data_IF_023586305160
#
_entry.id   IF_023586305160
#
_cell.length_a   1.000
_cell.length_b   1.000
_cell.length_c   1.000
_cell.angle_alpha   90.00
_cell.angle_beta   90.00
_cell.angle_gamma   90.00
#
_symmetry.space_group_name_H-M   'P 1'
#
loop_
_entity.id
_entity.type
_entity.pdbx_description
1 polymer ?
#
# COMPACT_ATOMS: atom_id res chain seq x y z
N UNK A 1 13.22 -16.67 16.57
CA UNK A 1 11.29 -16.58 16.87
C UNK A 1 10.96 -17.78 16.32
N UNK A 2 9.78 -18.38 16.42
CA UNK A 2 8.95 -19.28 16.03
C UNK A 2 7.73 -18.95 15.08
N UNK A 3 7.89 -18.59 13.55
CA UNK A 3 7.08 -18.45 12.97
C UNK A 3 6.15 -18.54 11.90
N UNK A 4 4.44 -19.08 12.07
CA UNK A 4 3.98 -19.15 11.28
C UNK A 4 2.99 -18.44 10.40
N UNK A 5 2.56 -19.16 9.09
CA UNK A 5 2.16 -18.15 8.32
C UNK A 5 0.87 -18.82 8.28
N UNK A 6 0.00 -17.96 7.64
CA UNK A 6 -1.64 -18.70 7.57
C UNK A 6 -2.03 -17.74 6.45
N UNK A 7 -3.11 -18.23 5.85
CA UNK A 7 -4.41 -17.15 5.12
C UNK A 7 -4.76 -16.54 5.77
N UNK A 8 -5.33 -15.18 5.50
CA UNK A 8 -6.27 -14.27 6.58
C UNK A 8 -7.41 -14.93 7.29
N UNK A 9 -8.20 -15.60 6.12
CA UNK A 9 -9.93 -16.28 5.94
C UNK A 9 -9.29 -17.84 7.06
N UNK A 10 -8.10 -18.16 7.65
CA UNK A 10 -7.84 -19.76 8.32
C UNK A 10 -7.79 -19.25 9.44
N UNK A 11 -7.87 -17.61 9.81
CA UNK A 11 -7.37 -17.10 11.03
C UNK A 11 -8.68 -16.05 11.42
N UNK A 12 -9.87 -16.92 11.88
CA UNK A 12 -11.04 -15.73 11.73
C UNK A 12 -10.65 -14.87 13.37
N UNK A 13 -10.18 -16.03 14.03
CA UNK A 13 -10.50 -15.49 15.58
C UNK A 13 -8.93 -14.20 15.36
N UNK A 14 -8.40 -14.20 14.48
CA UNK A 14 -7.24 -12.76 14.69
C UNK A 14 -8.01 -11.76 14.06
N UNK A 15 -8.71 -11.77 12.92
CA UNK A 15 -9.33 -10.63 12.24
C UNK A 15 -9.65 -9.44 13.11
N UNK A 16 -10.39 -9.14 14.13
CA UNK A 16 -10.23 -8.37 15.14
C UNK A 16 -9.35 -7.20 15.31
N UNK A 17 -7.97 -8.73 15.46
CA UNK A 17 -6.50 -7.87 16.09
C UNK A 17 -5.93 -7.66 15.07
N UNK A 18 -6.14 -7.95 14.11
CA UNK A 18 -5.52 -7.83 12.81
C UNK A 18 -6.22 -6.56 12.21
N UNK A 19 -7.36 -6.13 12.34
CA UNK A 19 -7.77 -4.71 11.78
C UNK A 19 -7.24 -3.60 12.78
N UNK A 20 -7.22 -4.27 14.40
CA UNK A 20 -6.38 -3.09 15.14
C UNK A 20 -4.76 -2.70 14.90
N UNK A 21 -4.01 -3.79 14.67
CA UNK A 21 -2.76 -3.86 14.30
C UNK A 21 -2.31 -3.04 13.19
N UNK A 22 -3.16 -3.28 12.23
CA UNK A 22 -2.60 -2.98 11.05
C UNK A 22 -3.16 -1.31 10.56
N UNK A 23 -4.15 -1.36 11.42
CA UNK A 23 -5.41 0.29 11.80
C UNK A 23 -3.81 1.00 11.72
N UNK A 24 -3.48 1.03 12.99
CA UNK A 24 -2.74 1.47 13.96
C UNK A 24 -1.29 1.92 12.99
N UNK A 25 -1.05 3.31 13.43
CA UNK A 25 0.01 4.31 13.05
C UNK A 25 -0.34 4.87 11.10
N UNK A 26 -1.32 4.48 10.86
CA UNK A 26 -2.22 5.32 10.00
C UNK A 26 -2.51 6.68 9.72
N UNK A 27 -2.55 7.48 9.10
CA UNK A 27 -3.60 8.78 9.07
C UNK A 27 -5.03 8.29 9.01
N UNK A 28 -5.44 8.72 9.63
CA UNK A 28 -7.11 8.89 9.32
C UNK A 28 -7.48 8.60 7.85
N UNK A 29 -7.39 9.33 7.60
CA UNK A 29 -7.73 9.68 5.75
C UNK A 29 -6.96 8.78 4.93
N UNK A 30 -6.24 7.96 5.38
CA UNK A 30 -6.11 6.60 4.51
C UNK A 30 -6.96 5.85 4.24
N UNK A 31 -7.48 5.68 5.26
CA UNK A 31 -9.24 4.72 5.15
C UNK A 31 -10.46 5.13 4.51
N UNK A 32 -10.03 6.41 3.89
CA UNK A 32 -11.73 7.00 3.35
C UNK A 32 -11.18 7.04 1.47
N UNK A 33 -10.79 6.38 1.20
CA UNK A 33 -9.92 5.90 -0.19
C UNK A 33 -11.62 5.29 -1.16
N UNK A 34 -12.44 5.95 -1.71
CA UNK A 34 -13.65 5.81 -2.35
C UNK A 34 -13.70 4.04 -3.48
N UNK A 35 -11.99 3.95 -4.06
CA UNK A 35 -11.92 3.42 -4.68
C UNK A 35 -11.70 2.02 -3.95
N UNK A 36 -10.80 2.04 -2.59
CA UNK A 36 -10.62 1.05 -1.79
C UNK A 36 -11.66 0.46 -1.20
N UNK A 37 -12.72 1.58 -0.89
CA UNK A 37 -14.03 1.16 -0.23
C UNK A 37 -15.39 0.45 -1.44
N UNK A 38 -14.90 0.78 -2.59
CA UNK A 38 -15.77 0.23 -3.09
C UNK A 38 -15.53 -1.55 -4.22
N UNK A 39 -14.12 -1.85 -3.73
CA UNK A 39 -13.26 -3.01 -4.13
C UNK A 39 -13.27 -3.55 -3.34
N UNK A 40 -12.59 -3.32 -2.05
CA UNK A 40 -11.98 -4.45 -0.73
C UNK A 40 -12.85 -5.63 -0.29
N UNK A 41 -14.47 -5.30 -0.48
CA UNK A 41 -15.00 -6.71 -0.14
C UNK A 41 -15.16 -7.83 -1.47
N UNK A 42 -14.68 -7.44 -2.18
CA UNK A 42 -14.16 -8.40 -3.49
C UNK A 42 -13.12 -9.07 -3.88
N UNK A 43 -12.15 -7.94 -3.37
CA UNK A 43 -10.58 -8.41 -2.78
C UNK A 43 -10.59 -9.09 -1.71
N UNK A 44 -11.27 -9.00 -0.37
CA UNK A 44 -10.99 -10.06 0.23
C UNK A 44 -12.13 -11.05 -0.31
N UNK A 45 -12.97 -11.54 -0.41
CA UNK A 45 -13.48 -12.40 -1.15
C UNK A 45 -13.14 -13.38 -2.21
N UNK A 46 -12.00 -12.89 -2.98
CA UNK A 46 -11.89 -13.60 -4.29
C UNK A 46 -10.11 -13.78 -4.39
N UNK A 47 -10.00 -12.80 -3.16
CA UNK A 47 -7.81 -12.80 -3.39
C UNK A 47 -7.63 -13.25 -2.06
N UNK A 48 -8.32 -14.10 -1.54
CA UNK A 48 -7.90 -14.56 0.41
C UNK A 48 -6.68 -15.07 0.20
N UNK A 49 -6.35 -16.13 -0.54
CA UNK A 49 -4.98 -16.63 -0.87
C UNK A 49 -3.76 -16.04 -0.73
N UNK A 50 -4.19 -14.50 -1.26
CA UNK A 50 -2.96 -13.53 -1.00
C UNK A 50 -3.29 -12.41 -0.20
N UNK A 51 -3.84 -12.81 1.01
CA UNK A 51 -3.83 -12.49 2.53
C UNK A 51 -2.94 -13.08 3.38
N UNK A 52 -2.18 -12.85 3.89
CA UNK A 52 -1.53 -13.14 4.47
C UNK A 52 -0.98 -12.52 6.12
N UNK A 53 -1.37 -13.70 7.50
CA UNK A 53 -0.76 -13.49 8.73
C UNK A 53 0.04 -14.23 9.01
N UNK A 54 1.06 -13.63 9.71
CA UNK A 54 2.68 -14.27 10.01
C UNK A 54 2.64 -13.54 11.61
N UNK A 55 2.39 -15.01 12.38
CA UNK A 55 2.30 -15.18 13.75
C UNK A 55 3.77 -15.68 14.77
N UNK A 56 3.84 -15.39 15.76
CA UNK A 56 4.87 -16.37 16.49
C UNK A 56 4.00 -17.92 17.47
N UNK A 57 5.00 -18.13 18.23
CA UNK A 57 4.74 -19.13 18.55
C UNK A 57 3.38 -19.15 19.73
N UNK A 58 3.66 -17.68 20.06
CA UNK A 58 2.54 -17.50 21.52
C UNK A 58 1.05 -17.34 20.60
N UNK A 59 0.90 -17.26 18.97
CA UNK A 59 -0.25 -16.97 18.31
C UNK A 59 -0.38 -15.15 18.48
N UNK A 60 0.63 -14.51 18.66
CA UNK A 60 0.68 -12.74 18.05
C UNK A 60 0.84 -12.79 16.91
N UNK A 61 0.03 -11.98 16.22
CA UNK A 61 0.24 -11.46 14.81
C UNK A 61 1.43 -10.61 15.14
N UNK A 62 2.12 -10.64 13.82
CA UNK A 62 3.62 -9.90 14.23
C UNK A 62 4.10 -9.43 12.59
N UNK A 63 3.19 -9.52 11.65
CA UNK A 63 3.45 -9.13 10.42
C UNK A 63 1.80 -9.45 10.23
N UNK A 64 1.78 -8.55 8.59
CA UNK A 64 0.27 -9.02 7.28
C UNK A 64 1.03 -8.52 6.01
N UNK A 65 -0.10 -8.81 5.61
CA UNK A 65 0.53 -7.95 3.99
C UNK A 65 -0.52 -8.78 2.84
N UNK A 66 -1.26 -8.24 2.18
CA UNK A 66 -1.86 -8.44 1.10
C UNK A 66 -1.89 -8.12 -0.42
N UNK A 67 -2.32 -8.78 -1.58
CA UNK A 67 -2.32 -8.31 -2.86
C UNK A 67 -3.45 -9.07 -3.64
N UNK A 68 -3.10 -8.66 -5.00
CA UNK A 68 -4.18 -8.67 -5.92
C UNK A 68 -3.10 -9.14 -7.41
N UNK A 69 -4.21 -9.97 -8.23
CA UNK A 69 -3.66 -10.91 -9.40
C UNK A 69 -4.30 -9.38 -10.33
N UNK A 70 -2.98 -9.35 -11.17
CA UNK A 70 -3.25 -8.55 -12.54
C UNK A 70 -2.60 -9.24 -13.56
N UNK A 71 -3.03 -8.56 -14.80
CA UNK A 71 -2.89 -8.56 -16.07
C UNK A 71 -1.83 -7.91 -16.20
N UNK A 72 -0.33 -8.25 -16.80
CA UNK A 72 0.78 -6.58 -16.53
C UNK A 72 1.75 -7.53 -17.57
N UNK A 73 1.61 -6.69 -19.06
CA UNK A 73 2.83 -6.84 -19.86
C UNK A 73 4.50 -6.62 -19.98
N UNK A 74 4.74 -6.50 -18.68
CA UNK A 74 5.75 -5.86 -18.31
C UNK A 74 6.46 -5.16 -18.44
N UNK A 75 5.86 -3.71 -19.76
CA UNK A 75 6.12 -2.82 -19.70
C UNK A 75 5.78 -1.69 -18.95
N UNK A 76 6.16 -0.24 -19.09
CA UNK A 76 5.93 0.80 -17.82
C UNK A 76 5.09 1.45 -18.66
N UNK A 77 4.48 1.18 -19.56
CA UNK A 77 3.06 1.54 -20.33
C UNK A 77 1.91 1.02 -19.83
N UNK A 78 1.69 0.02 -19.96
CA UNK A 78 0.85 -0.83 -19.13
C UNK A 78 0.62 -1.23 -17.46
N UNK A 79 1.99 -0.45 -16.53
CA UNK A 79 1.61 -0.21 -14.89
C UNK A 79 0.23 0.31 -14.89
N UNK A 80 -0.47 -0.47 -13.92
CA UNK A 80 -1.89 0.51 -13.29
C UNK A 80 -1.60 1.53 -12.34
N UNK A 81 -2.37 2.39 -12.64
CA UNK A 81 -1.72 3.71 -12.10
C UNK A 81 -1.53 4.17 -10.69
N UNK A 82 -1.43 2.66 -9.96
CA UNK A 82 -0.61 3.05 -8.48
C UNK A 82 -1.91 2.09 -7.82
N UNK A 83 -2.43 1.98 -6.50
CA UNK A 83 -2.82 0.96 -6.18
C UNK A 83 -4.36 1.25 -6.05
N UNK A 84 -5.12 1.98 -6.60
CA UNK A 84 -5.98 1.91 -6.58
C UNK A 84 -6.78 1.60 -8.32
N UNK A 85 -6.10 1.94 -9.01
CA UNK A 85 -6.68 1.14 -10.36
C UNK A 85 -5.76 -0.40 -10.56
N UNK A 86 -4.87 -0.58 -9.48
CA UNK A 86 -4.68 -1.89 -9.20
C UNK A 86 -6.01 -2.80 -8.78
N UNK A 87 -6.37 -2.54 -8.02
CA UNK A 87 -7.83 -2.71 -7.10
C UNK A 87 -9.08 -3.02 -8.07
N UNK A 88 -8.93 -2.28 -9.01
CA UNK A 88 -10.19 -2.03 -10.42
C UNK A 88 -9.75 -3.12 -11.24
N UNK A 89 -8.39 -3.24 -11.52
CA UNK A 89 -8.00 -4.15 -12.71
C UNK A 89 -8.08 -5.43 -12.02
N UNK A 90 -7.81 -5.80 -10.92
CA UNK A 90 -7.87 -7.23 -10.74
C UNK A 90 -9.28 -7.55 -10.43
N UNK A 91 -10.28 -6.74 -9.95
CA UNK A 91 -11.88 -6.86 -9.59
C UNK A 91 -12.22 -7.28 -11.24
N UNK A 92 -12.27 -6.38 -11.98
CA UNK A 92 -12.74 -6.80 -13.21
C UNK A 92 -11.75 -7.59 -14.47
N UNK A 93 -10.50 -7.80 -14.15
CA UNK A 93 -10.15 -8.94 -14.30
C UNK A 93 -10.61 -10.28 -14.22
N UNK A 94 -11.28 -10.58 -12.79
CA UNK A 94 -11.81 -11.55 -12.50
C UNK A 94 -12.70 -11.56 -13.26
N UNK A 95 -13.85 -10.97 -12.87
CA UNK A 95 -15.28 -10.49 -13.32
C UNK A 95 -15.15 -10.96 -14.99
N UNK A 96 -14.04 -10.65 -15.81
CA UNK A 96 -14.05 -11.23 -16.93
C UNK A 96 -13.72 -12.36 -17.17
N UNK A 97 -13.45 -13.64 -16.45
CA UNK A 97 -12.85 -14.31 -16.50
C UNK A 97 -11.25 -14.70 -16.72
N UNK A 98 -10.72 -13.46 -16.82
CA UNK A 98 -9.34 -13.37 -17.23
C UNK A 98 -8.51 -14.38 -16.35
N UNK A 99 -7.40 -14.02 -17.21
CA UNK A 99 -6.07 -14.66 -16.53
C UNK A 99 -5.11 -13.53 -15.81
N UNK A 100 -4.72 -14.06 -14.83
CA UNK A 100 -3.37 -12.98 -14.25
C UNK A 100 -1.78 -13.50 -14.27
N UNK A 101 -1.33 -12.97 -14.36
CA UNK A 101 0.35 -13.11 -15.08
C UNK A 101 1.45 -12.15 -13.45
N UNK A 102 0.52 -11.38 -12.84
CA UNK A 102 1.37 -10.47 -11.93
C UNK A 102 0.71 -10.55 -10.63
N UNK A 103 1.72 -10.55 -9.56
CA UNK A 103 1.41 -10.25 -7.71
C UNK A 103 1.70 -8.69 -8.23
N UNK A 104 0.28 -7.93 -7.44
CA UNK A 104 0.58 -6.44 -6.64
C UNK A 104 0.56 -6.44 -5.43
N UNK A 105 1.68 -5.86 -5.12
CA UNK A 105 1.61 -6.37 -3.45
C UNK A 105 0.82 -5.00 -2.98
N UNK A 106 -0.72 -5.21 -2.68
CA UNK A 106 -0.83 -3.66 -1.81
C UNK A 106 -0.50 -3.58 -0.88
N UNK A 107 -0.31 -3.91 0.48
CA UNK A 107 0.42 -3.88 1.56
C UNK A 107 0.62 -4.95 2.61
N UNK A 108 1.98 -4.13 2.85
CA UNK A 108 3.17 -5.22 3.86
C UNK A 108 3.20 -4.49 4.49
N UNK A 109 2.72 -5.21 5.94
CA UNK A 109 3.07 -4.00 7.49
C UNK A 109 3.50 -5.39 8.69
N UNK A 110 4.40 -4.61 9.60
CA UNK A 110 4.82 -5.13 10.70
C UNK A 110 4.67 -4.18 11.59
N UNK A 111 4.07 -5.15 13.03
CA UNK A 111 3.58 -4.39 14.16
C UNK A 111 4.88 -3.58 14.62
N UNK A 112 4.89 -2.41 15.47
CA UNK A 112 5.41 -1.43 15.25
C UNK A 112 6.55 -1.77 16.04
N UNK A 113 6.73 -2.56 17.38
CA UNK A 113 7.14 -2.91 17.99
C UNK A 113 8.43 -3.82 17.92
N UNK A 114 8.40 -4.43 16.52
CA UNK A 114 8.58 -5.30 16.02
C UNK A 114 9.89 -4.82 14.72
N UNK A 115 9.61 -3.54 14.56
CA UNK A 115 10.00 -3.28 13.44
C UNK A 115 11.44 -3.15 13.57
N UNK A 116 12.34 -3.17 11.85
CA UNK A 116 14.03 -3.35 11.60
C UNK A 116 14.41 -5.06 12.25
N UNK A 117 13.39 -6.03 12.09
CA UNK A 117 14.06 -7.50 12.90
C UNK A 117 13.83 -7.98 11.62
N UNK A 118 13.75 -7.88 10.41
CA UNK A 118 13.58 -8.23 9.01
C UNK A 118 12.40 -8.67 8.57
N UNK A 119 10.92 -8.83 9.55
CA UNK A 119 9.66 -8.96 9.44
C UNK A 119 9.61 -8.66 7.91
N UNK A 120 9.82 -7.78 7.69
CA UNK A 120 8.77 -6.89 6.46
C UNK A 120 9.78 -7.51 5.02
N UNK A 121 10.86 -7.85 5.15
CA UNK A 121 11.07 -8.99 3.91
C UNK A 121 10.80 -10.04 4.00
N UNK A 122 10.80 -11.05 5.22
CA UNK A 122 10.08 -12.25 5.41
C UNK A 122 8.42 -12.51 4.64
N UNK A 123 7.93 -11.05 5.21
CA UNK A 123 6.57 -11.23 4.85
C UNK A 123 6.14 -11.00 2.79
N UNK A 124 7.07 -9.96 2.52
CA UNK A 124 7.45 -9.50 1.04
C UNK A 124 7.47 -11.02 0.65
N UNK A 125 8.38 -11.36 1.20
CA UNK A 125 8.82 -12.85 -0.02
C UNK A 125 7.64 -14.22 0.18
N UNK A 126 6.93 -14.28 2.13
CA UNK A 126 5.66 -14.94 1.54
C UNK A 126 4.57 -14.51 0.77
N UNK A 127 4.47 -13.24 0.84
CA UNK A 127 3.37 -12.89 -0.47
C UNK A 127 4.03 -13.28 -2.14
N UNK A 128 5.27 -13.01 -2.28
CA UNK A 128 5.92 -13.30 -3.86
C UNK A 128 5.49 -14.82 -3.75
N UNK A 129 5.70 -15.71 -2.80
CA UNK A 129 5.68 -17.15 -2.45
C UNK A 129 3.89 -17.63 -2.94
N UNK A 130 3.04 -16.58 -2.07
CA UNK A 130 1.70 -16.98 -2.25
C UNK A 130 1.27 -16.88 -3.81
N UNK A 131 2.03 -15.92 -3.94
CA UNK A 131 1.40 -15.15 -5.95
C UNK A 131 2.20 -16.28 -6.47
N UNK A 132 3.24 -16.93 -6.65
CA UNK A 132 4.25 -17.86 -7.58
C UNK A 132 3.29 -19.42 -7.30
N UNK A 133 2.55 -19.50 -6.44
CA UNK A 133 1.57 -20.89 -5.75
C UNK A 133 0.55 -21.00 -6.77
N UNK A 134 -0.24 -19.82 -7.14
CA UNK A 134 -1.47 -18.82 -7.83
C UNK A 134 -0.52 -18.59 -9.19
N UNK A 135 0.29 -19.10 -9.75
CA UNK A 135 0.92 -19.20 -11.42
C UNK A 135 1.50 -17.62 -11.76
N UNK A 136 0.96 -16.34 -10.32
CA UNK A 136 2.03 -15.72 -11.13
C UNK A 136 3.64 -15.19 -11.21
N UNK A 137 4.07 -14.96 -12.63
CA UNK A 137 4.92 -15.09 -12.54
C UNK A 137 5.71 -13.65 -12.12
N UNK A 138 5.70 -12.62 -12.34
CA UNK A 138 5.84 -11.09 -11.73
C UNK A 138 5.03 -11.02 -10.26
N UNK A 139 6.22 -9.69 -9.77
CA UNK A 139 5.80 -9.02 -8.50
C UNK A 139 6.10 -7.75 -9.07
N UNK A 140 5.15 -6.87 -8.45
CA UNK A 140 5.32 -5.75 -8.51
C UNK A 140 4.36 -4.74 -7.17
N UNK A 141 5.04 -3.60 -6.76
CA UNK A 141 4.50 -2.97 -5.45
C UNK A 141 4.20 -1.67 -5.69
N UNK A 142 3.16 -1.04 -5.33
CA UNK A 142 3.24 0.34 -5.66
C UNK A 142 3.38 1.00 -4.23
N UNK A 143 4.88 1.39 -3.59
CA UNK A 143 5.24 1.21 -2.29
C UNK A 143 5.17 2.24 -2.01
N UNK A 144 4.15 2.70 -0.81
CA UNK A 144 4.18 4.25 -0.23
C UNK A 144 5.22 4.21 0.83
N UNK A 145 6.32 5.29 0.10
CA UNK A 145 7.71 5.60 1.12
C UNK A 145 7.29 6.16 2.49
N UNK A 146 8.08 5.65 3.47
CA UNK A 146 7.66 6.18 4.51
C UNK A 146 8.32 6.82 5.17
N UNK A 147 9.44 7.51 4.95
CA UNK A 147 9.72 9.01 4.76
C UNK A 147 9.56 10.16 3.98
N UNK A 148 8.19 9.57 2.98
CA UNK A 148 7.62 10.86 1.90
C UNK A 148 6.91 11.75 2.56
N UNK A 149 6.06 11.92 3.67
CA UNK A 149 5.42 12.80 4.21
C UNK A 149 5.99 13.75 5.14
N UNK A 150 7.58 13.31 5.57
CA UNK A 150 8.50 14.57 5.81
C UNK A 150 8.80 15.51 4.80
N UNK A 151 8.25 15.26 3.49
CA UNK A 151 8.85 16.01 2.18
C UNK A 151 7.95 16.18 1.07
N UNK A 152 6.34 16.44 1.96
CA UNK A 152 5.15 16.88 1.13
C UNK A 152 4.79 17.71 -0.29
N UNK A 153 5.90 18.71 -0.15
CA UNK A 153 6.25 19.58 -1.29
C UNK A 153 7.02 18.95 -2.46
N UNK A 154 8.02 17.89 -2.39
CA UNK A 154 8.32 17.33 -3.01
C UNK A 154 8.21 16.30 -4.23
N UNK A 155 8.21 16.28 -5.38
CA UNK A 155 7.56 15.43 -6.24
C UNK A 155 8.42 13.90 -5.98
N UNK A 156 7.42 13.72 -6.50
CA UNK A 156 7.90 11.93 -6.13
C UNK A 156 9.05 11.60 -6.88
N UNK A 157 9.20 11.73 -8.00
CA UNK A 157 10.32 11.53 -9.24
C UNK A 157 12.15 12.16 -8.17
N UNK A 158 11.57 13.29 -7.61
CA UNK A 158 12.54 14.07 -7.06
C UNK A 158 13.25 13.02 -6.05
N UNK A 159 12.09 13.00 -4.83
CA UNK A 159 12.10 11.97 -3.97
C UNK A 159 12.67 10.50 -3.84
N UNK A 160 12.21 9.74 -4.72
CA UNK A 160 12.72 8.56 -5.07
C UNK A 160 14.17 8.23 -5.75
N UNK A 161 14.96 9.50 -6.20
CA UNK A 161 16.29 9.66 -6.53
C UNK A 161 16.95 10.11 -5.80
N UNK A 162 16.28 9.95 -4.33
CA UNK A 162 17.61 10.86 -3.35
C UNK A 162 18.30 8.63 -2.77
N UNK A 163 19.72 8.79 -2.73
CA UNK A 163 20.35 7.78 -2.15
C UNK A 163 21.22 8.42 -0.87
N UNK A 164 21.64 7.31 -0.21
CA UNK A 164 22.66 7.61 0.74
C UNK A 164 24.05 7.25 0.16
N UNK A 165 25.24 7.32 0.86
CA UNK A 165 26.68 7.93 0.31
C UNK A 165 26.85 6.09 -0.54
N UNK A 166 25.92 5.04 -0.17
CA UNK A 166 26.20 3.50 -0.26
C UNK A 166 25.69 3.06 -1.65
N UNK A 167 24.74 4.60 -2.20
CA UNK A 167 23.75 4.38 -3.37
C UNK A 167 22.60 3.85 -3.05
N UNK A 168 22.21 3.10 -1.89
CA UNK A 168 20.82 2.61 -1.66
C UNK A 168 19.82 3.31 -1.69
N UNK A 169 18.50 3.83 -1.98
CA UNK A 169 17.61 4.30 -1.05
C UNK A 169 17.74 5.11 -0.06
N UNK A 170 17.32 6.27 0.13
CA UNK A 170 17.37 7.20 0.90
C UNK A 170 16.34 6.88 1.83
N UNK A 171 15.18 6.59 1.53
CA UNK A 171 13.41 6.23 1.97
C UNK A 171 13.98 4.60 2.41
N UNK A 172 13.67 4.03 3.69
CA UNK A 172 13.58 3.03 5.00
C UNK A 172 13.12 1.60 3.78
N UNK A 173 11.95 2.61 3.49
CA UNK A 173 10.60 0.91 2.64
C UNK A 173 11.11 1.08 1.26
N UNK A 174 11.38 1.79 0.51
CA UNK A 174 12.55 1.52 -0.69
C UNK A 174 13.48 0.83 -0.62
N UNK A 175 14.05 0.88 0.10
CA UNK A 175 15.68 0.52 0.83
C UNK A 175 15.33 -1.29 1.22
N UNK A 176 14.54 -1.57 2.14
CA UNK A 176 13.93 -3.12 2.08
C UNK A 176 14.04 -3.44 0.96
N UNK A 177 12.62 -3.07 -0.29
CA UNK A 177 12.57 -4.07 -1.10
C UNK A 177 14.15 -3.80 -2.12
N UNK A 178 14.88 -2.86 -1.98
CA UNK A 178 15.95 -2.41 -2.97
C UNK A 178 17.23 -3.67 -2.32
N UNK A 179 17.06 -3.97 -1.32
CA UNK A 179 18.00 -4.82 -0.71
C UNK A 179 17.59 -6.41 -0.94
N UNK A 180 16.22 -6.59 -1.18
CA UNK A 180 14.94 -7.70 -1.67
C UNK A 180 15.57 -7.65 -3.54
N UNK A 181 16.52 -6.97 -3.67
CA UNK A 181 16.59 -7.25 -5.30
C UNK A 181 15.27 -6.26 -6.17
N UNK A 182 14.79 -5.62 -5.59
CA UNK A 182 13.42 -5.06 -6.64
C UNK A 182 14.42 -3.62 -7.01
N UNK A 183 13.81 -3.65 -8.34
CA UNK A 183 14.07 -2.46 -9.15
C UNK A 183 13.26 -1.05 -9.03
N UNK A 184 13.39 -0.55 -8.39
CA UNK A 184 12.37 1.14 -9.09
C UNK A 184 12.10 1.55 -10.53
N UNK A 185 11.21 1.12 -11.35
CA UNK A 185 10.21 1.37 -12.01
C UNK A 185 10.06 3.19 -12.16
N UNK A 186 9.48 3.76 -11.53
CA UNK A 186 8.42 4.74 -11.80
C UNK A 186 7.23 5.32 -10.85
N UNK A 187 7.40 6.52 -10.22
CA UNK A 187 6.36 7.09 -10.01
C UNK A 187 5.02 6.77 -10.29
N UNK A 188 3.96 6.80 -9.48
CA UNK A 188 2.86 6.52 -9.59
C UNK A 188 2.33 7.16 -9.11
N UNK A 189 1.69 8.47 -9.98
CA UNK A 189 1.57 9.92 -9.52
C UNK A 189 -0.02 9.83 -8.61
N UNK A 190 -0.94 9.36 -9.32
CA UNK A 190 -2.58 9.31 -8.68
C UNK A 190 -2.52 7.89 -7.94
N UNK A 191 -1.56 7.45 -7.10
CA UNK A 191 -1.79 5.98 -6.60
C UNK A 191 -3.14 5.77 -5.32
N UNK A 192 -3.41 6.62 -4.94
CA UNK A 192 -4.44 6.68 -4.08
C UNK A 192 -5.30 8.03 -4.02
N UNK A 193 -6.46 7.89 -4.07
CA UNK A 193 -7.16 9.60 -4.18
C UNK A 193 -8.32 9.43 -2.84
N UNK A 194 -7.97 10.31 -2.11
CA UNK A 194 -9.09 10.25 -0.72
C UNK A 194 -9.73 11.33 -0.74
N UNK A 195 -11.32 11.12 -0.49
CA UNK A 195 -12.09 12.23 -0.89
C UNK A 195 -12.51 12.57 0.10
N UNK A 196 -13.48 13.94 0.94
CA UNK A 196 -14.50 13.89 1.83
C UNK A 196 -14.39 15.52 1.72
N UNK A 197 -16.27 15.75 2.32
CA UNK A 197 -16.42 17.04 2.96
C UNK A 197 -15.26 17.98 3.58
N UNK A 198 -15.37 19.41 3.66
CA UNK A 198 -14.31 20.05 4.29
C UNK A 198 -14.40 19.52 5.61
N UNK A 199 -15.83 19.16 6.17
CA UNK A 199 -16.14 18.87 7.49
C UNK A 199 -15.44 17.56 7.95
N UNK A 200 -15.15 16.53 6.53
CA UNK A 200 -14.98 15.24 6.99
C UNK A 200 -13.20 15.37 7.26
N UNK A 201 -12.90 16.27 6.58
CA UNK A 201 -11.01 16.22 6.43
C UNK A 201 -10.83 16.97 7.85
N UNK A 202 -11.76 18.00 8.40
CA UNK A 202 -11.27 18.70 9.28
C UNK A 202 -11.23 17.76 10.70
N UNK A 203 -12.53 16.57 10.75
CA UNK A 203 -11.97 16.02 11.59
C UNK A 203 -10.95 14.65 11.16
N UNK A 204 -10.62 14.46 10.59
CA UNK A 204 -9.69 13.20 9.98
C UNK A 204 -8.30 13.67 10.06
N UNK A 205 -8.11 15.39 9.75
CA UNK A 205 -6.97 15.61 10.14
C UNK A 205 -6.59 16.32 11.59
N UNK A 206 -7.78 16.83 12.35
CA UNK A 206 -7.64 17.04 13.52
C UNK A 206 -7.38 18.60 13.57
N UNK A 207 -7.65 19.41 12.73
CA UNK A 207 -7.81 20.83 12.71
C UNK A 207 -8.25 21.55 11.94
N UNK A 208 -9.09 22.78 12.03
CA UNK A 208 -9.35 23.75 11.08
C UNK A 208 -9.17 23.64 10.08
N UNK A 209 -10.12 24.16 8.78
CA UNK A 209 -9.49 24.03 7.49
C UNK A 209 -9.89 25.35 6.69
N UNK A 210 -9.68 27.01 7.22
CA UNK A 210 -10.61 27.75 6.72
C UNK A 210 -10.66 28.34 5.81
N UNK A 211 -9.83 27.94 4.84
CA UNK A 211 -10.08 28.48 3.56
C UNK A 211 -10.06 27.63 2.78
N UNK A 212 -10.50 27.94 1.09
CA UNK A 212 -9.61 26.78 0.10
C UNK A 212 -8.34 27.55 0.26
N UNK A 213 -7.63 26.16 -0.42
CA UNK A 213 -5.85 26.56 -1.02
C UNK A 213 -5.46 25.04 -0.34
N UNK A 214 -4.10 24.65 -0.81
CA UNK A 214 -3.47 23.82 -0.45
C UNK A 214 -2.94 23.55 1.24
N UNK A 215 -2.70 22.51 1.60
CA UNK A 215 -2.37 22.34 3.13
C UNK A 215 -1.75 21.03 3.25
N UNK A 216 -0.85 21.31 4.39
CA UNK A 216 0.26 20.02 4.60
C UNK A 216 -0.22 19.62 6.03
N UNK A 217 -0.79 18.19 5.51
CA UNK A 217 -1.62 17.67 6.74
C UNK A 217 -0.40 16.69 7.08
N UNK A 218 -0.33 16.38 8.47
CA UNK A 218 0.19 15.22 9.27
C UNK A 218 0.24 13.76 8.77
N UNK A 219 1.16 13.38 8.17
CA UNK A 219 1.09 11.87 7.52
C UNK A 219 0.95 12.00 5.89
N UNK A 220 0.54 12.91 5.16
CA UNK A 220 0.53 12.67 4.18
C UNK A 220 1.37 12.81 3.19
N UNK A 221 1.88 12.38 2.03
CA UNK A 221 2.49 12.38 1.12
C UNK A 221 2.85 13.51 0.15
N UNK A 222 1.71 14.13 -0.29
CA UNK A 222 1.42 15.80 -0.81
C UNK A 222 0.62 16.49 0.02
N UNK A 223 0.58 17.61 -0.62
CA UNK A 223 -0.78 18.50 -0.06
C UNK A 223 -2.11 17.96 -0.43
N UNK A 224 -2.79 18.49 0.88
CA UNK A 224 -4.31 17.98 0.81
C UNK A 224 -4.79 19.67 -0.08
N UNK A 225 -5.73 19.74 -1.03
CA UNK A 225 -6.52 20.13 -1.74
C UNK A 225 -7.99 20.86 -1.44
N UNK A 226 -8.22 21.80 -0.42
CA UNK A 226 -9.60 22.30 -0.02
C UNK A 226 -10.18 23.30 -0.62
N UNK A 227 -11.15 22.70 -1.53
CA UNK A 227 -12.20 23.73 -2.19
C UNK A 227 -13.35 24.08 -0.95
N UNK A 228 -13.77 24.63 -0.78
CA UNK A 228 -15.16 25.32 0.42
C UNK A 228 -15.85 25.83 -0.52
N UNK A 229 -15.78 26.04 -1.71
CA UNK A 229 -17.01 26.66 -2.78
C UNK A 229 -17.71 25.33 -3.03
N UNK A 230 -17.65 24.12 -3.64
CA UNK A 230 -17.67 23.26 -3.29
C UNK A 230 -17.69 22.28 -2.47
N UNK A 231 -17.43 22.72 -0.79
CA UNK A 231 -17.49 21.39 -0.14
C UNK A 231 -16.56 20.54 -0.21
N UNK A 232 -15.59 20.95 -0.58
CA UNK A 232 -14.80 19.11 -1.12
C UNK A 232 -12.97 19.64 -0.64
N UNK A 233 -12.22 18.19 -0.32
CA UNK A 233 -10.93 18.20 -0.21
C UNK A 233 -10.75 16.66 -0.41
N UNK A 234 -9.59 17.17 -1.35
CA UNK A 234 -9.19 15.57 -2.01
C UNK A 234 -7.27 15.89 -1.77
N UNK A 235 -6.93 14.53 -1.54
CA UNK A 235 -6.02 14.24 -1.42
C UNK A 235 -5.65 13.43 -2.39
N UNK A 236 -4.56 13.62 -3.01
CA UNK A 236 -3.95 12.81 -4.38
C UNK A 236 -2.40 12.07 -3.98
N UNK A 237 -2.34 10.91 -3.43
CA UNK A 237 -1.20 10.72 -2.93
C UNK A 237 -0.47 9.91 -3.83
N UNK A 238 0.94 9.85 -4.11
CA UNK A 238 1.62 9.42 -5.40
C UNK A 238 2.28 8.12 -4.79
N UNK A 239 2.97 7.14 -5.28
CA UNK A 239 3.32 5.99 -4.60
C UNK A 239 4.96 5.72 -5.65
N UNK A 240 5.48 5.01 -5.27
CA UNK A 240 6.88 4.01 -6.15
C UNK A 240 6.94 2.91 -6.51
N UNK A 241 6.58 2.74 -7.86
CA UNK A 241 5.77 1.45 -8.27
C UNK A 241 7.82 0.81 -8.33
N UNK A 242 7.93 -0.67 -7.33
CA UNK A 242 8.86 -1.17 -7.76
C UNK A 242 8.78 -2.84 -8.37
N UNK A 243 9.47 -3.64 -8.74
CA UNK A 243 9.66 -4.70 -9.66
C UNK A 243 10.30 -5.81 -8.80
N UNK A 244 10.20 -6.72 -7.94
CA UNK A 244 10.67 -7.63 -7.24
C UNK A 244 11.03 -8.90 -8.73
N UNK A 245 10.53 -9.30 -9.39
CA UNK A 245 10.69 -10.08 -10.74
C UNK A 245 9.90 -10.00 -11.65
#
# INVERSE_FOLDING_TARGET
MDLRTFAFDDRPDLHERAEEIFSAGWPEFIFHDPVADQQMDRVRQWFGELNLLLVDGEDRIVAGGWGVPVCWDGSLDDLPGGYDESLVRAVALREAGGRADTLVIAAAQVRGDLQGRGLASEMLGLLAGAGEREGLARVIAPVRPASKARYPLTAMDEFMSWTRADGAPSDPWLRTHHRMGARVLRSAERSMTMKGSVADWEKWVGFALPASGSYVVPGALAPLVIDRATDQGVLVEPNVWVRHR
#
